data_IF_782345041214
#
_entry.id   IF_782345041214
#
_cell.length_a   1.000
_cell.length_b   1.000
_cell.length_c   1.000
_cell.angle_alpha   90.00
_cell.angle_beta   90.00
_cell.angle_gamma   90.00
#
_symmetry.space_group_name_H-M   'P 1'
#
loop_
_entity.id
_entity.type
_entity.pdbx_description
1 polymer ?
#
# COMPACT_ATOMS: atom_id res chain seq x y z
N UNK A 1 -3.00 19.21 1.54
CA UNK A 1 -3.07 19.07 3.04
C UNK A 1 -3.51 17.92 4.06
N UNK A 2 -3.07 16.96 3.90
CA UNK A 2 -3.08 16.02 4.72
C UNK A 2 -1.76 16.32 5.82
N UNK A 3 -2.71 16.29 7.38
CA UNK A 3 -2.31 16.67 8.28
C UNK A 3 -0.93 15.58 8.89
N UNK A 4 0.04 16.23 8.95
CA UNK A 4 1.14 15.12 9.83
C UNK A 4 0.61 15.06 11.34
N UNK A 5 0.05 14.26 11.67
CA UNK A 5 -0.49 14.03 12.60
C UNK A 5 0.62 13.84 14.05
N UNK A 6 1.76 14.05 13.58
CA UNK A 6 3.07 13.94 14.72
C UNK A 6 3.35 15.91 14.63
N UNK A 7 3.18 16.82 13.65
CA UNK A 7 3.66 17.68 13.82
C UNK A 7 2.96 19.06 14.61
N UNK A 8 4.14 19.99 15.51
CA UNK A 8 4.46 20.01 16.96
C UNK A 8 4.16 19.16 17.99
N UNK A 9 4.60 17.72 17.62
CA UNK A 9 4.58 17.06 19.22
C UNK A 9 5.92 17.01 19.66
N UNK A 10 6.12 17.16 21.11
CA UNK A 10 7.02 17.24 22.33
C UNK A 10 7.66 16.03 21.99
N UNK A 11 8.83 15.82 21.51
CA UNK A 11 10.14 14.72 21.91
C UNK A 11 10.94 15.01 23.03
N UNK A 12 10.67 14.06 24.08
CA UNK A 12 11.89 14.18 25.10
C UNK A 12 12.77 13.17 25.03
N UNK A 13 13.86 13.34 25.14
CA UNK A 13 14.98 12.75 25.12
C UNK A 13 16.23 12.17 26.57
N UNK A 14 16.04 11.18 27.39
CA UNK A 14 16.95 11.30 28.56
C UNK A 14 18.37 10.21 28.21
N UNK A 15 19.48 11.14 28.78
CA UNK A 15 20.69 10.50 28.04
C UNK A 15 20.94 10.28 29.72
N UNK A 16 22.07 8.86 29.89
CA UNK A 16 22.78 8.41 30.92
C UNK A 16 23.76 7.77 30.19
N UNK A 17 24.65 8.57 31.11
CA UNK A 17 26.49 8.22 30.89
C UNK A 17 26.62 7.20 31.20
N UNK A 18 27.40 6.15 30.32
CA UNK A 18 27.66 4.83 30.77
C UNK A 18 29.14 4.83 30.70
N UNK A 19 29.77 3.20 31.07
CA UNK A 19 31.08 3.01 30.82
C UNK A 19 31.60 3.06 29.88
N UNK A 20 30.76 2.38 28.39
CA UNK A 20 30.98 2.11 27.22
C UNK A 20 29.55 1.79 26.43
N UNK A 21 29.52 1.97 24.82
CA UNK A 21 28.10 1.19 23.96
C UNK A 21 27.19 2.78 24.03
N UNK A 22 26.47 2.42 22.95
CA UNK A 22 25.61 3.53 22.90
C UNK A 22 24.31 2.68 22.50
N UNK A 23 23.49 2.67 23.55
CA UNK A 23 22.41 1.53 23.46
C UNK A 23 21.06 3.08 23.46
N UNK A 24 20.25 2.76 22.74
CA UNK A 24 18.88 3.28 22.36
C UNK A 24 17.78 2.34 22.00
N UNK A 25 16.79 3.20 23.24
CA UNK A 25 15.29 2.36 23.45
C UNK A 25 14.01 3.57 23.69
N UNK A 26 12.95 3.07 23.61
CA UNK A 26 11.78 4.42 23.52
C UNK A 26 11.37 3.63 25.29
N UNK A 27 10.85 5.35 25.50
CA UNK A 27 9.86 5.32 26.66
C UNK A 27 8.55 5.66 26.63
N UNK A 28 7.63 6.02 27.11
CA UNK A 28 6.48 6.73 27.07
C UNK A 28 6.02 6.93 25.30
N UNK A 29 5.19 6.55 24.85
CA UNK A 29 4.31 6.90 23.77
C UNK A 29 5.41 6.72 22.46
N UNK A 30 6.29 5.81 22.45
CA UNK A 30 7.28 4.98 21.66
C UNK A 30 6.97 3.89 21.13
N UNK A 31 6.08 3.74 20.44
CA UNK A 31 5.53 2.17 19.61
C UNK A 31 6.75 1.01 20.25
N UNK A 32 6.14 -0.41 20.66
CA UNK A 32 7.16 -1.67 20.59
C UNK A 32 6.41 -2.51 19.56
N UNK A 33 7.75 -2.92 18.38
CA UNK A 33 7.02 -3.89 17.26
C UNK A 33 6.82 -4.90 17.84
N UNK A 34 5.46 -5.42 17.48
CA UNK A 34 4.89 -6.92 17.72
C UNK A 34 4.74 -7.70 16.87
N UNK A 35 5.03 -7.30 15.55
CA UNK A 35 5.16 -8.30 14.20
C UNK A 35 6.90 -8.42 13.90
N UNK A 36 6.80 -9.71 13.22
CA UNK A 36 8.17 -9.25 12.19
C UNK A 36 8.03 -8.80 10.69
N UNK A 37 9.42 -8.83 10.20
CA UNK A 37 8.68 -7.73 9.16
C UNK A 37 9.33 -6.51 9.41
N UNK A 38 9.36 -5.92 10.48
CA UNK A 38 9.41 -4.49 10.40
C UNK A 38 11.43 -4.36 10.50
N UNK A 39 11.28 -2.69 10.62
CA UNK A 39 12.59 -2.29 10.20
C UNK A 39 13.35 -3.17 11.92
N UNK A 40 12.87 -2.82 12.98
CA UNK A 40 13.34 -3.49 14.27
C UNK A 40 12.96 -4.75 14.86
N UNK A 41 13.84 -5.58 15.25
CA UNK A 41 13.03 -6.78 16.13
C UNK A 41 11.69 -6.78 16.94
N UNK A 42 11.20 -7.11 16.66
CA UNK A 42 10.13 -7.70 17.65
C UNK A 42 10.52 -7.55 19.55
N UNK A 43 9.81 -6.39 19.94
CA UNK A 43 9.89 -6.58 21.25
C UNK A 43 10.92 -5.28 21.60
N UNK A 44 11.32 -4.55 20.32
CA UNK A 44 12.09 -3.10 20.50
C UNK A 44 11.57 -2.21 20.41
N UNK A 45 12.03 -1.03 20.54
CA UNK A 45 11.46 0.29 20.34
C UNK A 45 11.11 0.56 18.75
N UNK A 46 10.24 1.16 18.35
CA UNK A 46 9.78 1.45 16.74
C UNK A 46 10.62 2.73 16.22
N UNK A 47 12.14 2.82 16.83
CA UNK A 47 13.21 4.04 16.07
C UNK A 47 14.00 3.07 15.36
N UNK A 48 13.75 3.47 14.01
CA UNK A 48 14.32 2.70 12.73
C UNK A 48 16.08 2.82 12.84
N UNK A 49 16.69 1.75 11.90
CA UNK A 49 17.87 2.24 11.62
C UNK A 49 18.59 3.79 11.41
N UNK A 50 17.97 4.41 10.48
CA UNK A 50 18.75 5.50 9.90
C UNK A 50 18.58 6.55 11.55
N UNK A 51 17.58 6.85 12.27
CA UNK A 51 17.44 7.67 13.28
C UNK A 51 18.63 7.58 14.42
N UNK A 52 18.41 6.16 14.86
CA UNK A 52 19.35 5.43 15.04
C UNK A 52 20.84 5.96 15.48
N UNK A 53 21.23 5.85 13.55
CA UNK A 53 22.43 6.04 13.51
C UNK A 53 22.65 7.93 13.56
N UNK A 54 21.41 8.16 13.37
CA UNK A 54 21.52 9.94 13.59
C UNK A 54 21.82 10.62 14.96
N UNK A 55 21.27 9.89 15.99
CA UNK A 55 21.54 9.79 17.30
C UNK A 55 23.04 9.62 17.99
N UNK A 56 23.37 8.47 17.04
CA UNK A 56 24.78 7.68 17.26
C UNK A 56 25.65 8.98 17.08
N UNK A 57 25.67 9.18 15.74
CA UNK A 57 26.50 10.52 15.24
C UNK A 57 26.78 11.25 16.04
N UNK A 58 25.31 12.39 16.49
CA UNK A 58 25.25 12.93 17.50
C UNK A 58 26.35 12.79 18.53
N UNK A 59 25.57 11.99 18.99
CA UNK A 59 26.17 11.75 20.29
C UNK A 59 27.92 11.10 20.44
N UNK A 60 28.17 10.62 18.87
CA UNK A 60 29.71 10.42 19.22
C UNK A 60 30.55 12.08 18.68
N UNK A 61 29.73 12.98 18.11
CA UNK A 61 31.06 13.92 18.18
C UNK A 61 30.33 14.51 19.27
N UNK A 62 29.67 14.91 20.02
CA UNK A 62 30.08 15.83 21.58
C UNK A 62 30.94 14.68 22.16
N UNK A 63 31.19 13.31 22.23
CA UNK A 63 31.91 12.61 23.26
C UNK A 63 33.26 13.09 22.44
N UNK A 64 33.66 13.16 21.41
CA UNK A 64 35.08 13.55 20.48
C UNK A 64 35.06 15.14 21.21
N UNK A 65 34.10 16.03 21.08
CA UNK A 65 34.39 17.49 21.51
C UNK A 65 34.98 17.40 22.90
N UNK A 66 34.44 16.51 23.86
CA UNK A 66 34.66 17.00 25.58
C UNK A 66 35.63 15.95 25.62
N UNK A 67 36.11 15.11 24.69
CA UNK A 67 37.12 13.78 25.27
C UNK A 67 36.74 13.01 25.87
N UNK A 68 35.20 13.00 25.95
CA UNK A 68 34.98 11.36 26.61
C UNK A 68 34.57 10.50 26.07
N UNK A 69 35.39 9.09 27.00
CA UNK A 69 35.63 7.96 26.04
C UNK A 69 34.73 6.59 26.76
N UNK A 70 33.59 7.10 27.50
CA UNK A 70 32.39 6.61 28.02
C UNK A 70 31.15 6.03 26.71
N UNK A 71 30.15 5.88 26.94
CA UNK A 71 29.18 5.28 26.31
C UNK A 71 28.06 6.02 26.68
N UNK A 72 26.41 6.18 26.54
CA UNK A 72 25.30 6.07 26.80
C UNK A 72 23.85 5.32 26.25
N UNK A 73 23.11 5.31 27.64
CA UNK A 73 21.99 4.96 27.27
C UNK A 73 21.45 6.36 26.78
N UNK A 74 20.44 5.88 25.77
CA UNK A 74 19.56 7.33 25.11
C UNK A 74 17.71 6.85 25.31
N UNK A 75 17.16 7.39 25.99
CA UNK A 75 15.46 6.82 25.57
C UNK A 75 14.71 7.97 25.43
N UNK A 76 14.00 7.93 24.47
CA UNK A 76 13.85 8.57 23.74
C UNK A 76 12.24 8.36 24.01
N UNK A 77 11.21 9.65 24.59
CA UNK A 77 9.54 9.50 24.92
C UNK A 77 9.31 10.59 23.88
N UNK A 78 7.89 9.83 23.30
CA UNK A 78 6.91 10.86 22.55
C UNK A 78 5.64 11.12 23.67
N UNK A 79 5.35 12.13 24.72
CA UNK A 79 4.63 11.62 25.89
C UNK A 79 3.26 11.78 25.21
N UNK A 80 2.36 12.14 24.00
CA UNK A 80 1.25 11.84 23.60
C UNK A 80 1.62 10.66 22.19
N UNK A 81 2.42 10.25 22.21
CA UNK A 81 3.02 9.06 21.31
C UNK A 81 1.74 8.10 20.91
N UNK A 82 1.05 7.55 22.16
CA UNK A 82 0.25 6.85 21.84
C UNK A 82 -1.05 6.95 21.73
N UNK A 83 -1.83 8.18 21.91
CA UNK A 83 -2.81 9.02 21.49
C UNK A 83 -3.29 9.09 19.66
N UNK A 84 -1.40 9.62 19.37
CA UNK A 84 -1.51 10.02 17.87
C UNK A 84 -1.14 8.90 17.23
N UNK A 85 -0.98 7.58 17.75
CA UNK A 85 -0.45 6.52 17.02
C UNK A 85 -1.42 5.75 16.46
N UNK A 86 -2.54 5.81 17.03
CA UNK A 86 -4.50 5.63 17.15
C UNK A 86 -5.05 5.84 15.62
N UNK A 87 -4.44 7.08 15.20
CA UNK A 87 -4.87 7.70 14.29
C UNK A 87 -3.83 7.35 13.07
N UNK A 88 -2.84 6.69 13.08
CA UNK A 88 -1.35 6.48 12.33
C UNK A 88 -2.08 4.67 11.94
N UNK A 89 -1.07 4.73 10.71
CA UNK A 89 -0.66 3.33 10.08
C UNK A 89 -0.11 2.28 11.20
N UNK A 90 0.73 3.15 12.31
CA UNK A 90 1.02 1.59 13.36
C UNK A 90 0.61 0.92 13.76
N UNK A 91 -0.58 0.63 14.21
CA UNK A 91 -1.30 -0.50 14.63
C UNK A 91 -1.79 -1.39 13.24
N UNK A 92 -2.13 -1.21 12.55
CA UNK A 92 -2.43 -2.10 11.10
C UNK A 92 -0.51 -3.14 11.10
N UNK A 93 0.34 -2.20 11.16
CA UNK A 93 2.04 -2.32 10.97
C UNK A 93 2.70 -3.16 12.05
N UNK A 94 1.76 -3.13 12.76
CA UNK A 94 2.28 -4.04 14.57
C UNK A 94 3.14 -3.50 14.97
N UNK A 95 2.73 -2.29 15.59
CA UNK A 95 3.13 -1.19 16.08
C UNK A 95 2.52 -0.59 17.10
N UNK A 96 2.85 -1.10 18.67
CA UNK A 96 1.92 -0.83 19.46
C UNK A 96 2.36 0.21 20.83
N UNK A 97 1.71 0.57 21.43
CA UNK A 97 1.48 1.85 22.75
C UNK A 97 2.67 3.27 22.43
N UNK A 98 2.77 3.14 20.98
CA UNK A 98 3.21 4.61 20.77
C UNK A 98 3.73 4.71 19.35
N UNK A 99 3.69 6.45 18.15
CA UNK A 99 4.05 6.12 17.63
C UNK A 99 5.93 5.38 17.06
N UNK A 100 6.32 5.73 15.84
CA UNK A 100 7.25 5.29 15.56
C UNK A 100 8.49 6.60 15.35
N UNK A 101 9.63 6.28 15.24
CA UNK A 101 10.50 7.75 15.10
C UNK A 101 11.00 6.80 14.01
N UNK A 102 11.26 7.94 12.76
CA UNK A 102 11.10 7.27 11.13
C UNK A 102 12.04 8.32 10.73
N UNK A 103 12.46 8.45 9.88
CA UNK A 103 13.26 9.31 8.61
C UNK A 103 14.54 8.82 7.76
N UNK A 104 14.75 9.32 6.94
CA UNK A 104 15.64 9.08 6.41
C UNK A 104 16.62 9.79 5.78
N UNK A 105 15.99 11.30 5.67
CA UNK A 105 17.07 12.68 5.62
C UNK A 105 16.79 13.40 6.99
N UNK A 106 15.86 13.17 8.09
CA UNK A 106 16.15 14.18 9.25
C UNK A 106 15.27 15.60 8.88
N UNK A 107 14.73 15.66 7.60
CA UNK A 107 13.89 16.82 7.13
C UNK A 107 12.46 16.07 6.76
N UNK A 108 11.58 16.53 7.36
CA UNK A 108 9.76 16.54 7.15
C UNK A 108 9.57 16.53 5.85
N UNK A 109 9.50 16.27 4.89
CA UNK A 109 8.29 16.37 3.39
C UNK A 109 7.25 16.58 3.84
N UNK A 110 6.64 17.53 3.34
CA UNK A 110 4.92 16.47 3.06
C UNK A 110 4.69 15.07 2.36
N UNK A 111 3.41 14.43 2.75
CA UNK A 111 3.59 13.32 2.61
C UNK A 111 3.45 12.98 1.09
N UNK A 112 5.14 12.51 0.57
CA UNK A 112 5.40 12.31 -0.80
C UNK A 112 4.65 10.92 -1.30
N UNK A 113 4.83 10.73 -2.67
CA UNK A 113 4.20 9.62 -3.61
C UNK A 113 5.27 8.55 -3.02
N UNK A 114 6.57 8.83 -2.48
CA UNK A 114 7.67 7.91 -1.81
C UNK A 114 7.17 7.42 -0.72
N UNK A 115 6.55 8.39 0.47
CA UNK A 115 6.24 7.73 1.53
C UNK A 115 4.82 6.86 1.56
N UNK A 116 4.01 7.08 0.54
CA UNK A 116 2.69 6.06 0.13
C UNK A 116 3.35 4.68 -0.10
N UNK A 117 4.29 4.57 -1.40
CA UNK A 117 4.95 3.36 -1.81
C UNK A 117 5.58 3.19 -0.75
N UNK A 118 6.48 3.87 -0.14
CA UNK A 118 7.19 2.62 1.33
C UNK A 118 6.55 2.44 2.31
N UNK A 119 5.41 3.03 2.63
CA UNK A 119 4.34 2.61 3.66
C UNK A 119 3.87 1.36 3.24
N UNK A 120 3.43 0.73 1.84
CA UNK A 120 2.84 -0.09 1.29
C UNK A 120 4.05 -1.45 0.91
N UNK A 121 5.02 -1.00 0.74
CA UNK A 121 6.07 -1.75 0.93
C UNK A 121 6.71 -2.52 2.39
N UNK A 122 6.73 -1.42 3.12
CA UNK A 122 7.13 -2.17 5.05
C UNK A 122 5.44 -3.12 5.15
N UNK A 123 4.28 -2.74 4.48
CA UNK A 123 3.46 -3.33 5.06
C UNK A 123 3.30 -4.86 4.33
N UNK A 124 3.56 -4.91 2.88
CA UNK A 124 3.87 -6.53 2.14
C UNK A 124 5.29 -6.77 3.12
N UNK A 125 6.06 -6.30 3.69
CA UNK A 125 7.03 -7.34 4.35
C UNK A 125 6.27 -7.74 5.73
N UNK A 126 6.11 -7.04 6.08
CA UNK A 126 5.05 -7.79 7.34
C UNK A 126 4.20 -8.92 6.96
N UNK A 127 3.54 -8.96 6.52
CA UNK A 127 2.80 -10.16 5.44
C UNK A 127 3.26 -11.08 5.11
N UNK A 128 4.04 -10.68 4.16
CA UNK A 128 5.24 -11.71 3.76
C UNK A 128 5.79 -12.68 5.30
N UNK A 129 6.35 -12.15 6.51
CA UNK A 129 6.92 -12.09 7.70
C UNK A 129 5.71 -13.29 8.28
N UNK A 130 4.35 -13.16 8.40
CA UNK A 130 3.68 -13.59 8.79
C UNK A 130 3.07 -14.74 7.99
N UNK A 131 3.84 -15.19 7.32
CA UNK A 131 3.96 -16.36 6.40
C UNK A 131 3.06 -16.10 5.31
N UNK A 132 2.74 -14.83 4.78
CA UNK A 132 1.79 -14.82 3.67
C UNK A 132 2.47 -14.65 2.39
N UNK A 133 1.96 -15.95 1.55
CA UNK A 133 2.58 -15.92 0.02
C UNK A 133 1.89 -14.82 -1.00
N UNK A 134 0.60 -14.90 -0.59
CA UNK A 134 -0.32 -13.79 -1.62
C UNK A 134 -0.41 -12.70 -1.16
N UNK A 135 -0.55 -11.34 -1.41
CA UNK A 135 -1.59 -10.55 -0.67
C UNK A 135 -2.46 -9.82 -1.84
N UNK A 136 -3.71 -10.04 -0.74
CA UNK A 136 -4.94 -8.99 -1.37
C UNK A 136 -4.57 -7.46 -1.50
N UNK A 137 -4.64 -7.30 -2.66
CA UNK A 137 -3.70 -6.00 -3.13
C UNK A 137 -4.88 -4.76 -3.77
N UNK A 138 -5.38 -3.63 -2.73
CA UNK A 138 -6.30 -2.87 -2.87
C UNK A 138 -5.77 -1.57 -3.52
N UNK A 139 -6.67 -0.63 -4.37
CA UNK A 139 -6.84 0.87 -4.53
C UNK A 139 -6.55 1.71 -3.40
N UNK A 140 -7.70 1.24 -2.26
CA UNK A 140 -8.40 2.04 -1.32
C UNK A 140 -9.70 1.71 -0.82
N UNK A 141 -10.22 2.35 0.23
CA UNK A 141 -10.99 1.95 0.71
C UNK A 141 -12.39 0.69 0.36
N UNK A 142 -12.85 1.45 -0.87
CA UNK A 142 -13.89 1.19 -2.04
C UNK A 142 -13.36 -0.39 -2.52
N UNK A 143 -12.51 -0.77 -2.84
CA UNK A 143 -11.33 -2.14 -2.61
C UNK A 143 -11.35 -3.05 -1.42
N UNK A 144 -10.72 -2.37 -0.48
CA UNK A 144 -10.89 -3.25 1.02
C UNK A 144 -12.28 -3.81 1.16
N UNK A 145 -13.51 -2.96 1.24
CA UNK A 145 -14.66 -2.89 1.43
C UNK A 145 -15.17 -4.27 0.72
N UNK A 146 -14.94 -3.96 -0.43
CA UNK A 146 -15.57 -5.40 -1.42
C UNK A 146 -14.38 -6.68 -1.14
N UNK A 147 -13.06 -6.47 -0.96
CA UNK A 147 -12.65 -7.51 -0.63
C UNK A 147 -13.07 -8.58 0.67
N UNK A 148 -13.04 -7.75 1.79
CA UNK A 148 -13.51 -8.12 2.93
C UNK A 148 -15.10 -8.79 2.73
N UNK A 149 -15.54 -8.20 1.91
CA UNK A 149 -17.18 -8.98 1.82
C UNK A 149 -17.14 -10.43 0.92
N UNK A 150 -15.81 -10.53 0.39
CA UNK A 150 -15.98 -11.84 -0.22
C UNK A 150 -15.39 -12.89 0.92
N UNK A 151 -16.14 -14.44 0.92
CA UNK A 151 -16.22 -15.07 2.00
C UNK A 151 -15.01 -15.57 2.24
N UNK A 152 -14.30 -15.50 3.70
CA UNK A 152 -13.08 -16.37 3.60
C UNK A 152 -11.63 -15.16 3.19
N UNK A 153 -11.72 -14.43 3.30
CA UNK A 153 -10.67 -12.97 2.43
C UNK A 153 -10.70 -12.35 4.37
N UNK A 154 -9.44 -12.67 4.81
CA UNK A 154 -9.16 -12.02 5.87
C UNK A 154 -8.25 -10.82 5.03
N UNK A 155 -9.21 -9.38 6.35
CA UNK A 155 -9.39 -8.26 5.97
C UNK A 155 -7.64 -7.73 6.59
N UNK A 156 -6.73 -8.52 7.74
CA UNK A 156 -5.55 -8.35 7.59
C UNK A 156 -4.80 -8.62 6.72
N UNK A 157 -4.96 -9.55 5.58
CA UNK A 157 -4.12 -9.86 4.31
C UNK A 157 -4.32 -8.85 3.43
N UNK A 158 -4.90 -7.74 3.43
CA UNK A 158 -5.47 -6.62 2.61
C UNK A 158 -4.69 -5.98 2.73
N UNK A 159 -3.88 -5.22 1.75
CA UNK A 159 -2.83 -3.83 1.32
C UNK A 159 -3.18 -3.07 0.80
N UNK A 160 -3.05 -1.79 0.99
CA UNK A 160 -3.23 -0.44 0.51
C UNK A 160 -2.23 -0.03 -0.64
N UNK A 161 -2.69 0.11 -1.88
CA UNK A 161 -1.59 0.59 -2.87
C UNK A 161 -1.50 1.99 -3.18
N UNK A 162 -3.17 2.78 -3.03
CA UNK A 162 -3.39 3.65 -3.52
C UNK A 162 -3.80 4.04 -4.94
N UNK A 163 -2.94 4.91 -5.40
CA UNK A 163 -2.84 4.96 -7.37
C UNK A 163 -1.42 4.37 -7.87
N UNK A 164 -0.55 3.85 -7.02
CA UNK A 164 0.70 3.31 -7.32
C UNK A 164 0.70 1.83 -7.40
N UNK A 165 -0.32 1.25 -8.33
CA UNK A 165 -0.02 0.20 -8.70
C UNK A 165 1.25 -1.15 -9.02
N UNK A 166 1.51 0.08 -10.25
CA UNK A 166 2.99 -0.18 -11.18
C UNK A 166 3.96 -0.51 -9.44
N UNK A 167 4.46 0.20 -8.97
CA UNK A 167 4.79 0.57 -7.65
C UNK A 167 4.86 -0.35 -6.82
N UNK A 168 3.66 -0.72 -6.34
CA UNK A 168 3.03 -1.67 -5.48
C UNK A 168 3.80 -3.22 -6.59
N UNK A 169 3.06 -3.60 -7.32
CA UNK A 169 3.32 -4.73 -8.28
C UNK A 169 4.90 -4.81 -8.61
N UNK A 170 5.81 -3.92 -8.70
CA UNK A 170 7.60 -3.98 -8.39
C UNK A 170 8.07 -4.32 -6.80
N UNK A 171 7.45 -3.74 -5.67
CA UNK A 171 7.43 -4.20 -4.47
C UNK A 171 7.53 -5.87 -4.19
N UNK A 172 5.93 -5.80 -4.69
CA UNK A 172 5.84 -7.53 -4.34
C UNK A 172 6.55 -8.49 -5.61
N UNK A 173 6.96 -8.23 -6.38
CA UNK A 173 8.03 -9.12 -7.02
C UNK A 173 9.10 -8.90 -6.30
N UNK A 174 9.85 -8.16 -5.82
CA UNK A 174 10.81 -7.84 -5.15
C UNK A 174 10.77 -8.55 -3.83
N UNK A 175 9.63 -8.73 -3.39
CA UNK A 175 9.64 -9.90 -2.34
C UNK A 175 8.87 -11.23 -2.05
N UNK A 176 9.30 -11.17 -3.48
CA UNK A 176 7.95 -12.86 -3.74
C UNK A 176 6.92 -13.13 -3.50
N UNK A 177 6.26 -11.94 -3.83
CA UNK A 177 5.04 -12.48 -3.40
C UNK A 177 4.14 -11.80 -4.15
N UNK A 178 3.07 -13.53 -4.23
CA UNK A 178 1.89 -12.94 -5.19
C UNK A 178 0.85 -12.11 -5.49
N UNK A 179 -0.11 -11.81 -5.92
CA UNK A 179 -0.67 -10.75 -6.15
C UNK A 179 -2.52 -10.97 -6.40
N UNK A 180 -2.88 -10.97 -5.51
CA UNK A 180 -4.57 -10.63 -5.71
C UNK A 180 -5.23 -9.06 -5.74
N UNK A 181 -4.61 -8.48 -6.97
CA UNK A 181 -5.42 -7.58 -7.05
C UNK A 181 -7.24 -6.65 -7.10
N UNK A 182 -7.75 -6.57 -6.11
CA UNK A 182 -9.49 -6.28 -5.98
C UNK A 182 -9.72 -4.93 -6.14
N UNK A 183 -10.20 -4.35 -7.18
CA UNK A 183 -10.44 -2.79 -7.60
C UNK A 183 -11.82 -2.73 -8.48
N UNK A 184 -12.40 -1.14 -7.81
CA UNK A 184 -12.93 -0.69 -8.90
C UNK A 184 -12.85 -0.52 -10.49
N UNK A 185 -13.29 -0.41 -11.02
CA UNK A 185 -13.65 -0.81 -12.78
C UNK A 185 -12.96 1.00 -13.07
N UNK A 186 -13.36 1.74 -12.64
CA UNK A 186 -13.12 3.13 -12.20
C UNK A 186 -11.54 3.45 -12.43
N UNK A 187 -10.71 2.62 -11.05
CA UNK A 187 -9.29 2.77 -11.61
C UNK A 187 -8.68 1.49 -12.15
N UNK A 188 -9.36 0.36 -12.48
CA UNK A 188 -8.75 -0.90 -12.98
C UNK A 188 -9.22 -0.79 -14.45
N UNK A 189 -10.11 -0.22 -15.08
CA UNK A 189 -10.05 0.13 -16.62
C UNK A 189 -8.69 0.68 -17.24
N UNK A 190 -7.93 1.64 -16.51
CA UNK A 190 -6.70 2.25 -16.95
C UNK A 190 -5.48 1.31 -17.29
N UNK A 191 -5.62 -0.16 -16.30
CA UNK A 191 -4.71 -1.56 -16.61
C UNK A 191 -4.62 -1.41 -17.87
N UNK A 192 -5.66 -1.57 -18.32
CA UNK A 192 -5.93 -2.45 -19.32
C UNK A 192 -5.46 -1.35 -20.62
N UNK A 193 -5.66 -0.61 -20.60
CA UNK A 193 -4.38 0.70 -21.31
C UNK A 193 -2.86 0.61 -21.14
N UNK A 194 -2.44 0.17 -19.39
CA UNK A 194 -1.04 0.19 -19.14
C UNK A 194 -0.90 1.10 -18.67
N UNK A 195 -1.94 1.47 -17.90
CA UNK A 195 -1.83 2.70 -16.81
C UNK A 195 -1.79 2.15 -15.62
N UNK A 196 -0.45 1.90 -15.15
CA UNK A 196 -0.32 1.48 -13.56
C UNK A 196 -0.26 2.81 -12.59
N UNK A 197 -0.30 3.54 -12.82
CA UNK A 197 -0.92 4.95 -11.87
C UNK A 197 -1.99 5.19 -12.31
N UNK A 198 -3.11 4.91 -11.36
CA UNK A 198 -4.57 5.26 -11.28
C UNK A 198 -4.89 6.48 -10.60
N UNK A 199 -4.26 8.05 -10.92
CA UNK A 199 -4.61 9.00 -10.25
C UNK A 199 -5.05 9.79 -11.37
N UNK A 200 -6.44 10.16 -11.54
CA UNK A 200 -6.89 11.28 -12.68
C UNK A 200 -6.13 11.72 -13.33
N UNK A 201 -5.53 12.64 -12.11
CA UNK A 201 -4.45 14.10 -13.44
C UNK A 201 -3.35 13.22 -13.78
N UNK A 202 -2.73 12.07 -13.57
CA UNK A 202 -1.70 11.48 -14.48
C UNK A 202 -2.49 10.58 -15.95
N UNK A 203 -3.60 10.35 -15.59
CA UNK A 203 -3.80 9.66 -16.87
C UNK A 203 -5.96 9.24 -16.20
N UNK A 204 -6.30 9.88 -17.39
CA UNK A 204 -8.50 10.09 -16.67
C UNK A 204 -8.56 8.33 -17.84
N UNK A 205 -8.93 8.63 -19.32
CA UNK A 205 -8.98 8.03 -20.24
C UNK A 205 -9.21 6.98 -20.19
N UNK A 206 -10.59 6.69 -19.23
CA UNK A 206 -11.59 5.63 -18.46
C UNK A 206 -12.55 5.36 -20.08
N UNK A 207 -13.24 5.95 -20.49
CA UNK A 207 -14.09 5.92 -21.36
C UNK A 207 -13.87 5.75 -22.74
N UNK A 208 -12.54 6.29 -23.07
CA UNK A 208 -11.61 5.85 -24.35
C UNK A 208 -11.12 4.47 -24.41
N UNK A 209 -10.99 3.60 -23.22
CA UNK A 209 -10.41 2.35 -23.05
C UNK A 209 -11.59 1.49 -22.95
N UNK A 210 -12.90 2.33 -22.42
CA UNK A 210 -14.03 0.95 -22.46
C UNK A 210 -14.18 0.98 -23.78
N UNK A 211 -14.41 2.58 -24.51
CA UNK A 211 -15.19 2.20 -25.86
C UNK A 211 -14.45 1.52 -26.63
N UNK A 212 -13.21 1.61 -26.79
CA UNK A 212 -12.31 0.89 -27.53
C UNK A 212 -12.56 -0.56 -27.24
N UNK A 213 -11.88 -1.13 -26.45
CA UNK A 213 -12.26 -2.52 -25.77
C UNK A 213 -14.28 -2.78 -26.43
N UNK A 214 -14.95 -1.75 -25.97
CA UNK A 214 -16.25 -2.15 -26.20
C UNK A 214 -16.65 -2.50 -27.53
N UNK A 215 -15.99 -2.10 -28.66
CA UNK A 215 -16.02 -2.25 -30.24
C UNK A 215 -15.09 -3.43 -30.31
N UNK A 216 -14.02 -3.86 -29.68
CA UNK A 216 -13.39 -4.95 -29.87
C UNK A 216 -14.40 -6.37 -29.54
N UNK A 217 -15.35 -6.12 -28.46
CA UNK A 217 -15.99 -7.06 -27.98
C UNK A 217 -16.81 -6.88 -28.67
N UNK A 218 -17.37 -6.37 -30.21
CA UNK A 218 -18.81 -6.89 -30.43
C UNK A 218 -19.81 -5.69 -30.40
N UNK A 219 -19.67 -4.73 -29.52
CA UNK A 219 -20.20 -3.85 -29.46
C UNK A 219 -20.62 -2.46 -30.48
N UNK A 220 -21.65 -2.20 -30.53
CA UNK A 220 -21.94 -1.06 -31.69
C UNK A 220 -21.05 0.33 -31.45
N UNK A 221 -21.09 0.56 -32.87
CA UNK A 221 -20.46 2.03 -32.90
C UNK A 221 -20.96 3.19 -32.10
N UNK A 222 -22.49 2.97 -31.90
CA UNK A 222 -23.03 4.11 -31.31
C UNK A 222 -22.83 3.83 -29.97
N UNK A 223 -22.94 2.79 -29.19
CA UNK A 223 -22.64 2.15 -28.03
C UNK A 223 -21.20 2.95 -27.51
N UNK A 224 -20.37 3.14 -28.24
CA UNK A 224 -18.79 3.38 -28.41
C UNK A 224 -18.92 4.64 -28.02
N UNK A 225 -19.74 5.75 -28.75
CA UNK A 225 -20.02 6.79 -28.89
C UNK A 225 -20.59 7.45 -27.82
N UNK A 226 -21.47 6.51 -27.07
CA UNK A 226 -22.41 6.82 -25.55
C UNK A 226 -21.54 6.79 -24.56
N UNK A 227 -20.71 5.84 -24.47
CA UNK A 227 -19.61 4.90 -23.49
C UNK A 227 -18.30 6.49 -23.49
N UNK A 228 -18.38 7.17 -24.75
CA UNK A 228 -17.12 8.32 -24.76
C UNK A 228 -17.39 10.02 -24.55
N UNK A 229 -19.35 10.08 -24.35
CA UNK A 229 -19.90 10.85 -23.62
C UNK A 229 -20.04 10.80 -22.00
N UNK A 230 -19.87 9.75 -21.39
CA UNK A 230 -20.17 9.33 -20.29
C UNK A 230 -19.23 9.83 -19.09
N UNK A 231 -19.34 11.00 -17.96
CA UNK A 231 -18.20 11.32 -17.08
C UNK A 231 -17.59 9.54 -16.59
N UNK A 232 -18.95 8.78 -16.06
CA UNK A 232 -18.65 7.64 -15.06
C UNK A 232 -18.27 6.35 -15.43
N UNK A 233 -17.86 5.47 -15.09
CA UNK A 233 -17.58 4.27 -15.53
C UNK A 233 -18.92 3.41 -15.13
N UNK A 234 -20.03 4.03 -14.57
CA UNK A 234 -21.06 3.13 -13.96
C UNK A 234 -22.08 3.80 -14.73
N UNK A 235 -21.86 4.99 -15.63
CA UNK A 235 -23.24 5.14 -16.15
C UNK A 235 -22.25 4.79 -17.76
N UNK A 236 -21.53 4.27 -18.17
CA UNK A 236 -20.56 3.21 -18.96
C UNK A 236 -21.45 2.40 -19.47
N UNK A 237 -21.38 1.87 -17.85
CA UNK A 237 -21.74 0.48 -17.84
C UNK A 237 -23.23 -0.19 -17.92
N UNK A 238 -24.11 0.91 -17.54
CA UNK A 238 -25.06 0.76 -17.93
C UNK A 238 -25.84 1.11 -19.39
N UNK A 239 -25.07 1.65 -20.32
CA UNK A 239 -25.09 1.07 -21.34
C UNK A 239 -24.50 0.21 -21.99
N UNK A 240 -23.37 -0.31 -21.47
CA UNK A 240 -22.83 -1.80 -22.13
C UNK A 240 -23.92 -2.53 -21.73
N UNK A 241 -24.46 -2.64 -20.31
CA UNK A 241 -25.12 -3.56 -20.28
C UNK A 241 -27.10 -3.68 -20.45
N UNK A 242 -27.02 -2.95 -21.47
CA UNK A 242 -28.53 -2.58 -22.07
C UNK A 242 -28.16 -2.96 -23.68
N UNK A 243 -27.19 -3.04 -23.86
CA UNK A 243 -26.66 -3.73 -25.00
C UNK A 243 -26.38 -5.36 -25.15
N UNK A 244 -26.21 -5.47 -23.68
CA UNK A 244 -25.94 -7.34 -23.57
C UNK A 244 -24.52 -7.36 -23.89
N UNK A 245 -23.77 -6.69 -23.75
CA UNK A 245 -22.48 -6.64 -24.44
C UNK A 245 -21.41 -6.67 -22.83
N UNK A 246 -21.73 -6.53 -21.85
CA UNK A 246 -20.52 -6.39 -20.39
C UNK A 246 -19.60 -7.80 -20.56
N UNK A 247 -20.32 -8.99 -20.34
CA UNK A 247 -19.10 -10.15 -20.44
C UNK A 247 -18.10 -9.97 -21.53
N UNK A 248 -18.95 -9.71 -22.82
CA UNK A 248 -17.67 -9.78 -23.65
C UNK A 248 -16.59 -9.15 -23.07
N UNK A 249 -16.81 -7.20 -23.28
CA UNK A 249 -16.37 -6.17 -22.89
C UNK A 249 -15.15 -6.38 -21.69
N UNK A 250 -16.07 -7.36 -20.61
CA UNK A 250 -15.21 -7.84 -19.31
C UNK A 250 -13.99 -8.74 -19.33
N UNK A 251 -14.34 -9.55 -20.48
CA UNK A 251 -13.08 -10.79 -20.89
C UNK A 251 -12.45 -9.85 -21.57
N UNK A 252 -12.45 -9.11 -22.71
CA UNK A 252 -11.28 -8.29 -23.33
C UNK A 252 -10.82 -7.29 -22.18
N UNK A 253 -11.31 -6.73 -21.57
CA UNK A 253 -10.67 -5.84 -20.40
C UNK A 253 -9.58 -6.82 -19.52
N UNK A 254 -10.37 -7.84 -18.70
CA UNK A 254 -9.52 -8.40 -17.95
C UNK A 254 -8.71 -9.31 -18.50
N UNK A 255 -8.31 -9.82 -19.99
CA UNK A 255 -7.14 -10.45 -20.85
C UNK A 255 -6.14 -9.50 -21.03
N UNK A 256 -6.38 -8.10 -21.06
CA UNK A 256 -5.61 -7.28 -21.19
C UNK A 256 -5.19 -6.61 -20.16
N UNK A 257 -5.91 -6.61 -18.66
CA UNK A 257 -5.07 -5.76 -17.60
C UNK A 257 -4.44 -7.33 -17.06
N UNK A 258 -4.40 -9.00 -17.10
CA UNK A 258 -3.71 -9.92 -16.95
C UNK A 258 -2.26 -9.75 -18.15
N UNK A 259 -2.63 -9.57 -18.86
CA UNK A 259 -1.24 -9.08 -20.17
C UNK A 259 -0.61 -8.18 -19.10
N UNK A 260 -0.73 -7.18 -18.57
CA UNK A 260 -0.29 -5.71 -17.90
C UNK A 260 0.80 -5.89 -17.39
N UNK A 261 -0.29 -7.06 -16.20
CA UNK A 261 0.44 -6.99 -14.50
C UNK A 261 1.37 -7.68 -15.13
N UNK A 262 1.13 -9.13 -15.55
CA UNK A 262 2.35 -10.16 -15.81
C UNK A 262 3.70 -9.51 -16.21
N UNK A 263 3.22 -8.34 -17.44
CA UNK A 263 4.34 -7.73 -18.33
C UNK A 263 4.88 -6.63 -16.92
N UNK A 264 4.35 -5.75 -16.56
CA UNK A 264 4.81 -5.32 -15.78
C UNK A 264 5.86 -5.82 -14.15
N UNK A 265 5.53 -7.29 -14.04
CA UNK A 265 6.33 -8.50 -12.96
C UNK A 265 7.20 -9.19 -13.59
N UNK A 266 7.23 -9.13 -15.02
CA UNK A 266 8.22 -10.05 -15.91
C UNK A 266 8.11 -11.70 -16.07
N UNK A 267 6.07 -11.73 -15.54
CA UNK A 267 5.90 -13.00 -15.36
C UNK A 267 6.37 -13.77 -13.46
N UNK A 268 7.33 -13.06 -12.89
CA UNK A 268 8.13 -14.00 -11.84
C UNK A 268 7.29 -14.46 -10.77
N UNK A 269 6.13 -13.02 -10.61
CA UNK A 269 5.18 -13.86 -9.72
C UNK A 269 3.67 -13.88 -10.10
N UNK A 270 3.03 -14.43 -9.90
CA UNK A 270 1.12 -14.81 -10.14
C UNK A 270 0.82 -13.37 -9.60
N UNK A 271 0.16 -12.98 -10.84
CA UNK A 271 -1.08 -11.80 -10.64
C UNK A 271 -2.72 -11.98 -11.27
N UNK A 272 -3.21 -11.50 -10.27
CA UNK A 272 -4.89 -11.81 -10.80
C UNK A 272 -5.19 -10.19 -10.49
N UNK A 273 -6.45 -10.25 -10.93
CA UNK A 273 -7.61 -9.19 -10.68
C UNK A 273 -8.84 -9.86 -10.57
N UNK A 274 -9.54 -8.96 -9.70
CA UNK A 274 -11.27 -8.94 -9.16
C UNK A 274 -11.69 -7.88 -9.61
N UNK A 275 -12.65 -6.90 -10.76
CA UNK A 275 -12.86 -6.02 -10.70
C UNK A 275 -14.49 -6.15 -10.69
N UNK A 276 -15.09 -4.98 -10.30
CA UNK A 276 -16.25 -4.74 -9.32
C UNK A 276 -16.57 -3.51 -10.03
N UNK A 277 -18.21 -2.89 -10.06
CA UNK A 277 -18.79 -1.81 -9.46
C UNK A 277 -19.17 -1.49 -8.38
N UNK A 278 -19.18 -0.30 -7.58
CA UNK A 278 -20.09 0.06 -6.20
C UNK A 278 -21.10 -0.04 -6.82
N UNK A 279 -22.08 0.33 -7.77
CA UNK A 279 -23.58 0.16 -8.27
C UNK A 279 -23.87 -1.40 -8.42
N UNK A 280 -22.95 -2.23 -9.54
CA UNK A 280 -23.09 -3.56 -9.76
C UNK A 280 -22.87 -4.66 -8.88
N UNK A 281 -22.15 -4.36 -8.76
CA UNK A 281 -20.90 -5.20 -7.78
C UNK A 281 -20.00 -6.18 -8.34
N UNK A 282 -19.72 -7.15 -8.40
CA UNK A 282 -18.52 -8.08 -9.07
C UNK A 282 -18.98 -7.67 -11.03
N UNK A 283 -18.38 -7.41 -11.47
CA UNK A 283 -17.90 -6.97 -13.02
C UNK A 283 -17.01 -8.28 -13.93
N UNK A 284 -16.08 -8.56 -13.29
CA UNK A 284 -15.17 -9.74 -14.15
C UNK A 284 -14.05 -10.02 -13.73
N UNK A 285 -13.14 -11.01 -14.32
CA UNK A 285 -12.01 -11.19 -13.30
C UNK A 285 -10.98 -11.75 -14.25
N UNK A 286 -10.01 -12.03 -13.64
CA UNK A 286 -8.38 -12.73 -14.93
C UNK A 286 -8.50 -14.24 -14.68
N UNK A 287 -8.07 -14.92 -15.31
CA UNK A 287 -8.15 -16.11 -15.42
C UNK A 287 -7.86 -17.13 -14.23
N UNK A 288 -6.68 -16.42 -14.01
CA UNK A 288 -5.92 -17.03 -12.41
C UNK A 288 -6.73 -16.63 -10.87
N UNK A 289 -7.47 -15.65 -10.86
CA UNK A 289 -7.97 -15.08 -9.70
C UNK A 289 -8.88 -15.66 -8.92
N UNK A 290 -10.04 -16.82 -9.42
CA UNK A 290 -10.26 -18.10 -8.49
C UNK A 290 -8.97 -18.38 -7.76
N UNK A 291 -8.33 -19.15 -8.79
CA UNK A 291 -6.99 -19.63 -7.81
C UNK A 291 -6.80 -19.22 -6.45
N UNK A 292 -5.82 -17.66 -7.13
CA UNK A 292 -5.10 -17.29 -5.98
C UNK A 292 -6.29 -17.17 -4.83
N UNK A 293 -7.62 -16.09 -5.37
CA UNK A 293 -8.19 -16.01 -3.87
C UNK A 293 -8.54 -17.26 -3.03
N UNK A 294 -9.01 -18.70 -3.69
CA UNK A 294 -8.69 -20.07 -2.76
C UNK A 294 -7.48 -20.19 -2.33
N UNK A 295 -6.61 -20.00 -2.83
CA UNK A 295 -5.28 -19.80 -2.14
C UNK A 295 -4.95 -18.99 -0.77
N UNK A 296 -5.53 -17.25 -0.59
CA UNK A 296 -5.97 -16.68 -0.03
C UNK A 296 -6.81 -17.23 1.22
N UNK A 297 -7.99 -17.76 0.88
CA UNK A 297 -8.50 -18.63 1.71
C UNK A 297 -8.07 -19.38 2.94
N UNK A 298 -6.97 -20.05 2.22
CA UNK A 298 -6.16 -21.26 3.17
C UNK A 298 -5.05 -20.51 4.35
#
# INVERSE_FOLDING_TARGET
>A
DDIDATDGMEIITEITFTPSGINIDGGIGVGRVTKEGLDQPVGNAAINSVPRKMIEYSLKTIFEKFDYHGGADVIITAPMGEAIAEQTFNPNLGIVGGISILGTTGIVNPMSNEAIISTTRVEMNVKKAEGKKIIVMVPGNYGENFAISLPGVDGDNVVRCSNFIGEALDNATELDLDVLLIGNIGKLVKLAGGIMNTHSHVADCRMEILASNCIMAGGSLELAKRIMGCTTTDDALKYIKEENVLEPVMRVLTEKISQRMSKRTNGTIRTAAIIFSSKYGFLGETDNANILLEEVRR
#
